data_IF_620815413380
#
_entry.id   IF_620815413380
#
_cell.length_a   1.000
_cell.length_b   1.000
_cell.length_c   1.000
_cell.angle_alpha   90.00
_cell.angle_beta   90.00
_cell.angle_gamma   90.00
#
_symmetry.space_group_name_H-M   'P 1'
#
loop_
_entity.id
_entity.type
_entity.pdbx_description
1 polymer ?
#
# COMPACT_ATOMS: atom_id res chain seq x y z
N UNK A 1 48.54 -16.79 44.02
CA UNK A 1 48.90 -17.41 43.22
C UNK A 1 48.07 -18.80 42.12
N UNK A 2 48.40 -17.87 40.71
CA UNK A 2 48.66 -17.96 39.58
C UNK A 2 47.55 -19.36 39.54
N UNK A 3 46.54 -18.88 38.45
CA UNK A 3 46.54 -19.25 36.82
C UNK A 3 45.85 -18.63 35.99
N UNK A 4 46.24 -18.05 35.10
CA UNK A 4 45.15 -17.12 34.16
C UNK A 4 45.49 -17.69 32.50
N UNK A 5 44.47 -18.12 31.87
CA UNK A 5 44.23 -18.01 30.23
C UNK A 5 43.50 -17.28 29.55
N UNK A 6 43.30 -16.25 28.71
CA UNK A 6 43.94 -15.49 28.04
C UNK A 6 43.48 -16.73 26.62
N UNK A 7 42.05 -16.43 26.01
CA UNK A 7 41.79 -16.90 24.78
C UNK A 7 41.34 -16.04 23.37
N UNK A 8 42.04 -15.27 22.97
CA UNK A 8 42.35 -14.22 22.06
C UNK A 8 41.96 -14.90 20.42
N UNK A 9 40.63 -14.39 19.56
CA UNK A 9 40.87 -14.38 18.14
C UNK A 9 40.87 -16.07 17.47
N UNK A 10 40.36 -15.52 17.08
CA UNK A 10 40.51 -16.37 15.11
C UNK A 10 39.39 -15.70 14.13
N UNK A 11 39.70 -14.78 13.49
CA UNK A 11 38.74 -13.62 12.01
C UNK A 11 38.67 -15.06 11.37
N UNK A 12 37.45 -15.41 10.60
CA UNK A 12 37.46 -15.65 9.31
C UNK A 12 36.56 -14.91 8.13
N UNK A 13 36.68 -13.72 7.27
CA UNK A 13 36.14 -13.34 5.66
C UNK A 13 35.61 -14.57 5.51
N UNK A 14 34.46 -14.17 4.90
CA UNK A 14 33.91 -14.98 3.58
C UNK A 14 33.48 -13.57 2.92
N UNK A 15 34.50 -13.49 2.12
CA UNK A 15 34.85 -12.49 0.62
C UNK A 15 33.50 -13.30 -0.31
N UNK A 16 32.35 -12.46 -0.77
CA UNK A 16 32.09 -12.64 -2.33
C UNK A 16 32.05 -13.92 -3.25
N UNK A 17 30.53 -13.98 -3.45
CA UNK A 17 30.82 -14.63 -5.02
C UNK A 17 29.18 -14.03 -5.96
N UNK A 18 30.07 -13.02 -6.57
CA UNK A 18 28.74 -12.35 -7.05
C UNK A 18 28.77 -12.75 -8.94
N UNK A 19 27.88 -14.29 -8.89
CA UNK A 19 27.76 -14.45 -10.31
C UNK A 19 26.98 -13.63 -11.34
N UNK A 20 27.63 -12.77 -12.47
CA UNK A 20 26.60 -11.89 -13.34
C UNK A 20 26.19 -13.24 -14.48
N UNK A 21 25.01 -13.37 -14.35
CA UNK A 21 23.77 -14.14 -15.80
C UNK A 21 23.87 -12.84 -16.47
N UNK A 22 24.50 -12.84 -17.59
CA UNK A 22 23.89 -12.11 -18.46
C UNK A 22 22.96 -12.75 -19.59
N UNK A 23 21.83 -12.17 -19.37
CA UNK A 23 20.39 -12.84 -20.26
C UNK A 23 20.53 -12.21 -21.56
N UNK A 24 20.76 -12.66 -22.23
CA UNK A 24 20.57 -11.69 -24.40
C UNK A 24 19.00 -12.13 -24.49
N UNK A 25 18.90 -10.80 -24.66
CA UNK A 25 17.60 -10.55 -25.49
C UNK A 25 17.25 -10.36 -26.61
N UNK A 26 16.70 -11.74 -26.70
CA UNK A 26 16.45 -12.38 -28.38
C UNK A 26 14.92 -11.12 -28.81
N UNK A 27 14.83 -10.08 -29.35
CA UNK A 27 13.76 -9.54 -30.05
C UNK A 27 12.94 -9.85 -31.14
N UNK A 28 11.97 -10.68 -30.65
CA UNK A 28 10.97 -11.32 -31.75
C UNK A 28 9.89 -10.09 -32.07
N UNK A 29 10.29 -9.87 -33.36
CA UNK A 29 9.31 -9.09 -34.39
C UNK A 29 7.66 -9.85 -34.18
N UNK A 30 6.79 -9.29 -33.99
CA UNK A 30 5.43 -9.56 -34.42
C UNK A 30 5.01 -8.27 -35.44
N UNK A 31 4.60 -9.23 -36.45
CA UNK A 31 4.14 -8.16 -37.80
C UNK A 31 2.70 -8.14 -37.00
N UNK A 32 2.61 -6.58 -36.88
CA UNK A 32 1.09 -6.53 -36.63
C UNK A 32 0.08 -6.03 -37.96
N UNK A 33 -1.20 -7.19 -38.36
CA UNK A 33 -1.59 -6.46 -39.22
C UNK A 33 -2.41 -5.94 -38.92
N UNK A 34 -3.00 -4.68 -39.81
CA UNK A 34 -4.03 -3.65 -39.64
C UNK A 34 -5.03 -4.42 -40.36
N UNK A 35 -6.37 -4.35 -39.64
CA UNK A 35 -7.63 -4.48 -39.75
C UNK A 35 -8.23 -3.38 -39.47
N UNK A 36 -8.99 -2.53 -40.68
CA UNK A 36 -9.75 -1.38 -40.97
C UNK A 36 -10.49 -1.77 -39.77
N UNK A 37 -10.78 -0.31 -39.18
CA UNK A 37 -12.05 0.23 -37.79
C UNK A 37 -12.41 1.49 -38.65
N UNK A 38 -13.91 1.12 -38.90
CA UNK A 38 -14.58 2.25 -39.39
C UNK A 38 -14.15 3.74 -38.44
N UNK A 39 -14.16 5.17 -39.14
CA UNK A 39 -13.91 6.11 -38.57
C UNK A 39 -15.38 6.31 -37.80
N UNK A 40 -15.43 6.61 -36.99
CA UNK A 40 -16.29 7.39 -35.94
C UNK A 40 -15.25 8.51 -35.78
N UNK A 41 -16.04 9.38 -35.96
CA UNK A 41 -15.00 11.07 -35.84
C UNK A 41 -15.14 11.01 -33.93
N UNK A 42 -13.81 11.46 -33.91
CA UNK A 42 -13.60 11.59 -32.16
C UNK A 42 -14.53 13.17 -32.25
N UNK A 43 -15.70 13.67 -31.49
CA UNK A 43 -16.24 14.25 -31.10
C UNK A 43 -14.95 15.16 -30.29
N UNK A 44 -14.62 16.69 -31.04
CA UNK A 44 -14.02 18.02 -30.20
C UNK A 44 -13.73 17.66 -29.03
N UNK A 45 -12.40 18.02 -28.59
CA UNK A 45 -12.65 18.22 -26.64
C UNK A 45 -12.87 19.21 -26.43
N UNK A 46 -14.13 19.60 -25.57
CA UNK A 46 -14.34 20.75 -25.13
C UNK A 46 -13.73 21.46 -24.51
N UNK A 47 -12.72 22.88 -24.27
CA UNK A 47 -11.58 23.52 -23.69
C UNK A 47 -12.20 23.88 -22.66
N UNK A 48 -12.52 23.07 -21.76
CA UNK A 48 -13.14 23.26 -20.23
C UNK A 48 -11.48 23.88 -19.60
N UNK A 49 -11.14 24.90 -20.10
CA UNK A 49 -9.89 25.42 -19.34
C UNK A 49 -10.32 26.64 -18.48
N UNK A 50 -10.67 26.38 -17.43
CA UNK A 50 -10.66 27.37 -16.27
C UNK A 50 -9.28 27.45 -15.95
N UNK A 51 -8.46 28.19 -16.89
CA UNK A 51 -7.02 28.29 -16.22
C UNK A 51 -7.09 29.38 -15.67
N UNK A 52 -6.67 28.78 -14.09
CA UNK A 52 -7.10 29.89 -12.62
C UNK A 52 -5.57 30.83 -12.52
N UNK A 53 -5.91 32.39 -13.56
CA UNK A 53 -5.14 33.08 -13.81
C UNK A 53 -4.21 33.24 -12.64
N UNK A 54 -2.87 32.84 -12.42
CA UNK A 54 -1.73 33.19 -11.40
C UNK A 54 -1.22 34.36 -11.93
N UNK A 55 -1.34 34.81 -10.59
CA UNK A 55 -0.48 36.38 -10.63
C UNK A 55 1.11 36.21 -9.59
N UNK A 56 1.63 37.16 -10.31
CA UNK A 56 3.36 37.33 -9.99
C UNK A 56 2.79 37.75 -8.23
N UNK A 57 3.60 37.20 -7.43
CA UNK A 57 3.84 37.55 -5.97
C UNK A 57 4.20 38.99 -5.68
N UNK A 58 5.04 39.31 -6.57
CA UNK A 58 5.59 40.94 -6.24
C UNK A 58 4.80 41.53 -7.12
N UNK A 59 4.80 41.86 -8.38
CA UNK A 59 4.14 42.82 -9.01
C UNK A 59 2.63 42.75 -9.10
N UNK A 60 2.00 41.44 -8.76
CA UNK A 60 0.48 41.41 -8.83
C UNK A 60 -0.20 41.25 -10.30
N UNK A 61 1.26 41.26 -11.64
CA UNK A 61 0.22 41.04 -12.57
C UNK A 61 0.38 39.54 -13.07
N UNK A 62 -0.43 39.07 -14.10
CA UNK A 62 -0.85 38.14 -14.83
C UNK A 62 0.17 37.59 -15.29
N UNK A 63 0.08 36.28 -14.99
CA UNK A 63 1.45 35.44 -15.83
C UNK A 63 1.02 34.25 -16.83
N UNK A 64 1.42 34.88 -18.54
CA UNK A 64 1.48 33.68 -19.39
C UNK A 64 2.28 32.29 -19.49
N UNK A 65 3.42 33.02 -18.23
CA UNK A 65 4.61 31.43 -18.18
C UNK A 65 5.11 31.72 -16.46
N UNK A 66 4.15 31.33 -15.69
CA UNK A 66 4.48 31.75 -14.28
C UNK A 66 5.79 30.99 -13.95
N UNK A 67 6.71 31.71 -13.46
CA UNK A 67 7.77 30.71 -12.87
C UNK A 67 7.68 30.50 -11.27
N UNK A 68 7.94 29.37 -11.17
CA UNK A 68 7.83 28.77 -9.43
C UNK A 68 9.02 28.65 -8.55
N UNK A 69 8.73 28.93 -7.69
CA UNK A 69 9.91 28.84 -6.56
C UNK A 69 10.74 27.36 -7.19
N UNK A 70 11.74 26.78 -7.44
CA UNK A 70 12.07 25.91 -7.73
C UNK A 70 12.56 24.76 -6.22
N UNK A 71 12.25 25.33 -4.74
CA UNK A 71 12.52 24.85 -3.59
C UNK A 71 10.65 24.25 -3.17
N UNK A 72 9.74 25.05 -2.75
CA UNK A 72 8.17 25.16 -2.76
C UNK A 72 7.31 24.93 -3.40
N UNK A 73 7.63 25.22 -4.86
CA UNK A 73 6.72 25.15 -5.70
C UNK A 73 5.40 25.87 -5.75
N UNK A 74 4.93 26.88 -4.61
CA UNK A 74 3.88 27.41 -4.25
C UNK A 74 4.00 29.14 -4.61
N UNK A 75 4.67 29.78 -4.68
CA UNK A 75 4.97 30.74 -4.87
C UNK A 75 5.07 31.21 -6.08
N UNK A 76 4.71 31.95 -7.28
CA UNK A 76 4.50 32.14 -8.59
C UNK A 76 5.30 33.52 -9.22
N UNK A 77 5.88 33.78 -9.72
CA UNK A 77 6.68 34.94 -10.59
C UNK A 77 6.54 34.93 -11.64
N UNK A 78 6.65 36.08 -11.95
CA UNK A 78 6.76 36.44 -14.11
C UNK A 78 7.67 36.63 -14.35
N UNK A 79 9.27 36.49 -13.55
CA UNK A 79 10.31 36.57 -13.95
C UNK A 79 11.74 35.74 -12.75
N UNK A 80 11.93 35.67 -13.08
CA UNK A 80 13.58 35.62 -12.25
C UNK A 80 13.92 36.83 -11.10
N UNK A 81 13.45 37.83 -11.88
CA UNK A 81 13.78 39.18 -11.23
C UNK A 81 12.94 39.42 -10.01
N UNK A 82 11.28 38.99 -10.19
CA UNK A 82 10.63 39.33 -9.07
C UNK A 82 10.93 38.47 -7.98
N UNK A 83 11.30 36.75 -8.61
CA UNK A 83 11.51 36.19 -7.67
C UNK A 83 13.17 36.49 -6.68
N UNK A 84 13.90 36.89 -7.44
CA UNK A 84 14.83 37.67 -6.37
C UNK A 84 14.78 38.73 -5.58
N UNK A 85 13.92 39.38 -6.12
CA UNK A 85 13.36 40.78 -4.91
C UNK A 85 12.99 39.97 -3.90
N UNK A 86 11.56 39.00 -3.95
CA UNK A 86 11.34 38.70 -3.20
C UNK A 86 11.78 37.63 -2.42
N UNK A 87 13.21 37.01 -2.69
CA UNK A 87 13.60 36.15 -2.30
C UNK A 87 13.94 36.19 -0.77
N UNK A 88 14.64 37.72 -0.30
CA UNK A 88 14.32 37.99 1.30
C UNK A 88 13.84 37.63 2.19
N UNK A 89 12.30 37.77 1.87
CA UNK A 89 11.22 37.66 2.68
C UNK A 89 10.56 36.53 2.37
N UNK A 90 10.41 35.85 1.12
CA UNK A 90 9.84 34.50 0.81
C UNK A 90 10.56 33.41 1.28
N UNK A 91 12.12 33.38 1.77
CA UNK A 91 13.00 32.34 2.07
C UNK A 91 12.75 32.45 3.67
N UNK A 92 12.29 33.22 4.35
CA UNK A 92 12.08 33.25 5.74
C UNK A 92 10.42 32.80 6.00
N UNK A 93 9.51 33.26 5.33
CA UNK A 93 8.36 33.37 5.76
C UNK A 93 7.56 32.11 5.04
N UNK A 94 7.91 31.51 3.69
CA UNK A 94 7.20 30.45 2.69
C UNK A 94 7.73 29.74 2.27
N UNK A 95 9.26 29.91 1.90
CA UNK A 95 9.70 28.62 0.92
C UNK A 95 10.37 27.68 1.88
N UNK A 96 10.29 27.75 3.45
CA UNK A 96 11.26 26.35 4.31
C UNK A 96 9.56 25.93 4.03
N UNK A 97 9.52 24.66 4.27
CA UNK A 97 8.26 23.62 4.45
C UNK A 97 7.91 24.64 5.70
N UNK A 98 6.49 24.60 6.10
CA UNK A 98 6.15 24.98 7.64
C UNK A 98 6.50 24.36 8.41
N UNK A 99 7.33 25.39 9.69
CA UNK A 99 7.82 25.04 10.39
C UNK A 99 7.64 23.87 10.90
N UNK A 100 6.36 23.44 11.09
CA UNK A 100 5.56 22.11 11.60
C UNK A 100 6.08 21.00 11.06
N UNK A 101 5.75 21.22 9.65
CA UNK A 101 6.08 19.68 8.72
C UNK A 101 7.78 19.25 8.81
N UNK A 102 8.58 20.51 9.02
CA UNK A 102 9.81 20.33 9.27
C UNK A 102 9.99 19.84 10.32
N UNK A 103 8.97 20.13 11.37
CA UNK A 103 9.62 19.07 12.65
C UNK A 103 8.43 18.13 13.18
N UNK A 104 7.93 17.73 12.04
CA UNK A 104 7.19 16.10 11.94
C UNK A 104 7.75 15.34 11.37
N UNK A 105 8.40 15.80 10.16
CA UNK A 105 9.91 15.38 9.49
C UNK A 105 10.93 14.49 10.07
N UNK A 106 11.27 15.84 10.94
CA UNK A 106 12.32 15.44 11.73
C UNK A 106 12.39 14.14 12.80
N UNK A 107 10.82 14.64 13.53
CA UNK A 107 10.48 13.51 14.40
C UNK A 107 10.21 12.05 13.78
N UNK A 108 9.63 12.44 13.14
CA UNK A 108 9.29 10.53 12.44
C UNK A 108 10.55 10.08 11.65
N UNK A 109 11.64 11.01 11.28
CA UNK A 109 13.09 10.70 11.05
C UNK A 109 13.86 9.97 12.10
N UNK A 110 13.54 11.02 13.38
CA UNK A 110 14.11 10.71 14.54
C UNK A 110 13.55 8.79 15.25
N UNK A 111 12.62 8.63 14.96
CA UNK A 111 11.56 7.88 15.40
C UNK A 111 11.62 6.56 14.42
N UNK A 112 12.09 6.94 12.99
CA UNK A 112 11.83 5.64 12.37
C UNK A 112 13.56 5.02 11.59
N UNK A 113 14.56 5.81 12.27
CA UNK A 113 15.72 5.15 13.00
C UNK A 113 16.30 3.65 13.01
N UNK A 114 17.29 3.36 12.64
CA UNK A 114 17.83 2.02 12.79
C UNK A 114 17.87 2.16 14.44
N UNK A 115 17.52 1.66 15.12
CA UNK A 115 17.51 0.81 16.44
C UNK A 115 16.83 2.16 17.10
N UNK A 116 15.83 2.76 16.63
CA UNK A 116 14.58 3.15 16.93
C UNK A 116 13.51 2.77 17.62
N UNK A 117 12.77 3.12 18.73
CA UNK A 117 11.37 2.35 19.21
C UNK A 117 10.51 1.61 18.24
N UNK A 118 10.68 2.31 16.89
CA UNK A 118 9.83 1.35 16.12
C UNK A 118 10.56 -0.05 15.49
N UNK A 119 11.77 0.20 14.90
CA UNK A 119 12.75 -0.23 14.55
C UNK A 119 12.70 -1.53 15.47
N UNK A 120 12.69 -1.42 16.95
CA UNK A 120 12.50 -2.62 17.85
C UNK A 120 10.85 -3.20 18.00
N UNK A 121 9.49 -2.29 17.67
CA UNK A 121 8.22 -3.40 17.74
C UNK A 121 8.31 -3.75 16.66
N UNK A 122 9.13 -3.12 14.97
CA UNK A 122 8.98 -3.95 13.88
C UNK A 122 9.51 -5.62 13.77
N UNK A 123 11.12 -5.38 15.01
CA UNK A 123 11.58 -6.27 14.86
C UNK A 123 10.78 -7.26 15.93
N UNK A 124 10.66 -7.02 17.07
CA UNK A 124 10.05 -8.04 17.68
C UNK A 124 8.18 -8.30 17.07
N UNK A 125 7.73 -7.45 16.16
CA UNK A 125 6.87 -8.55 15.60
C UNK A 125 7.25 -9.32 14.43
N UNK A 126 8.35 -9.22 13.89
CA UNK A 126 8.69 -10.05 13.16
C UNK A 126 9.20 -11.34 13.68
N UNK A 127 9.75 -11.27 14.62
CA UNK A 127 10.38 -12.40 15.60
C UNK A 127 9.25 -12.92 16.08
N UNK A 128 7.81 -12.65 16.26
CA UNK A 128 6.76 -12.74 16.77
C UNK A 128 6.51 -13.57 15.61
N UNK A 129 6.03 -12.72 14.73
CA UNK A 129 5.82 -13.77 13.69
C UNK A 129 6.86 -14.96 12.99
N UNK A 130 7.82 -15.13 12.71
CA UNK A 130 8.83 -16.11 12.49
C UNK A 130 8.72 -17.15 13.99
N UNK A 131 8.07 -16.75 15.11
CA UNK A 131 8.09 -17.85 16.50
C UNK A 131 6.81 -18.75 15.76
N UNK A 132 5.77 -18.11 15.75
CA UNK A 132 4.22 -18.36 15.08
C UNK A 132 4.76 -19.38 14.02
N UNK A 133 5.49 -19.16 13.37
CA UNK A 133 5.71 -19.56 11.62
C UNK A 133 6.04 -21.30 12.31
N UNK A 134 7.12 -21.11 13.34
CA UNK A 134 7.86 -22.51 13.95
C UNK A 134 6.77 -22.84 14.58
N UNK A 135 6.33 -22.95 15.45
CA UNK A 135 5.07 -23.42 16.86
C UNK A 135 3.90 -22.92 16.21
N UNK A 136 3.27 -23.17 15.73
CA UNK A 136 1.72 -23.30 15.11
C UNK A 136 1.10 -23.94 16.28
N UNK A 137 0.90 -22.90 17.54
CA UNK A 137 -0.51 -23.08 18.53
C UNK A 137 -1.01 -22.48 17.93
N UNK A 138 -2.68 -23.09 18.28
CA UNK A 138 -3.93 -22.79 17.87
C UNK A 138 -4.30 -20.88 18.29
N UNK A 139 -4.25 -20.47 17.71
CA UNK A 139 -5.08 -18.67 18.67
C UNK A 139 -5.90 -19.26 19.48
N UNK A 140 -5.62 -18.55 20.83
CA UNK A 140 -6.70 -18.50 21.38
C UNK A 140 -8.14 -17.53 21.48
N UNK A 141 -7.42 -16.75 20.37
CA UNK A 141 -8.57 -15.54 20.19
C UNK A 141 -8.33 -15.58 18.59
N UNK A 142 -9.73 -14.89 17.96
CA UNK A 142 -9.40 -14.61 16.52
C UNK A 142 -8.68 -13.19 16.16
N UNK A 143 -7.97 -13.38 15.17
CA UNK A 143 -7.27 -12.36 14.98
C UNK A 143 -7.74 -11.14 14.03
N UNK A 144 -8.96 -11.42 14.19
CA UNK A 144 -9.70 -10.01 13.17
C UNK A 144 -10.81 -9.60 14.45
N UNK A 145 -11.05 -9.98 15.13
CA UNK A 145 -11.99 -9.23 16.26
C UNK A 145 -10.95 -9.25 17.68
N UNK A 146 -10.41 -10.04 17.84
CA UNK A 146 -9.65 -10.35 19.12
C UNK A 146 -10.96 -10.96 20.20
N UNK A 147 -11.78 -11.35 19.57
CA UNK A 147 -12.65 -12.52 20.81
C UNK A 147 -11.91 -13.77 21.07
N UNK A 148 -12.40 -14.36 22.31
CA UNK A 148 -11.83 -15.39 22.70
C UNK A 148 -12.74 -16.75 21.83
N UNK A 149 -12.20 -17.64 21.02
CA UNK A 149 -12.68 -18.74 20.87
C UNK A 149 -13.31 -20.13 21.75
N UNK A 150 -14.13 -20.47 21.42
CA UNK A 150 -14.61 -21.62 22.85
C UNK A 150 -13.86 -22.53 22.65
N UNK A 151 -13.66 -22.70 24.59
CA UNK A 151 -12.34 -24.02 24.71
C UNK A 151 -11.44 -23.58 25.21
N UNK A 152 -10.92 -22.00 25.11
CA UNK A 152 -9.67 -21.67 25.01
C UNK A 152 -9.58 -21.74 26.98
N UNK A 153 -8.45 -21.83 27.67
CA UNK A 153 -8.37 -21.93 28.95
C UNK A 153 -8.30 -20.72 29.13
N UNK A 154 -9.12 -20.36 30.23
CA UNK A 154 -9.06 -18.67 30.99
C UNK A 154 -8.47 -19.02 31.86
N UNK A 155 -7.23 -18.31 31.69
CA UNK A 155 -6.30 -17.71 33.35
C UNK A 155 -7.53 -17.04 34.15
N UNK A 156 -7.52 -17.93 35.64
CA UNK A 156 -7.95 -18.09 36.83
C UNK A 156 -8.49 -16.47 36.97
N UNK A 157 -7.46 -15.43 36.78
CA UNK A 157 -7.51 -13.87 37.26
C UNK A 157 -8.33 -12.91 36.44
N UNK A 158 -8.66 -12.92 35.11
CA UNK A 158 -9.28 -12.69 34.10
C UNK A 158 -11.04 -12.61 34.36
N UNK A 159 -11.43 -12.04 35.35
CA UNK A 159 -12.78 -12.04 35.82
C UNK A 159 -13.66 -10.98 34.34
N UNK A 160 -12.90 -10.44 33.57
CA UNK A 160 -13.76 -10.48 32.46
C UNK A 160 -14.77 -11.46 31.66
N UNK A 161 -15.89 -11.29 31.74
CA UNK A 161 -17.50 -11.69 30.98
C UNK A 161 -16.90 -11.32 29.41
N UNK A 162 -16.07 -12.13 28.40
CA UNK A 162 -15.67 -11.62 27.06
C UNK A 162 -16.26 -12.44 26.54
N UNK A 163 -17.61 -12.86 25.49
CA UNK A 163 -18.94 -13.04 25.16
C UNK A 163 -17.74 -14.14 24.26
N UNK A 164 -17.76 -15.01 24.31
CA UNK A 164 -17.37 -16.40 23.32
C UNK A 164 -17.92 -16.27 21.71
N UNK A 165 -17.03 -16.11 20.97
CA UNK A 165 -17.44 -16.08 19.81
C UNK A 165 -17.28 -17.48 18.90
N UNK A 166 -17.26 -18.57 19.69
CA UNK A 166 -17.27 -20.10 19.24
C UNK A 166 -16.00 -20.75 18.49
N UNK A 167 -16.18 -21.83 17.60
CA UNK A 167 -15.06 -22.69 17.51
C UNK A 167 -14.13 -21.45 16.46
N UNK A 168 -12.92 -22.02 16.02
CA UNK A 168 -12.16 -21.60 15.02
C UNK A 168 -12.54 -21.48 13.29
N UNK A 169 -13.07 -20.79 12.99
CA UNK A 169 -13.72 -20.89 11.43
C UNK A 169 -12.55 -20.96 10.24
N UNK A 170 -11.71 -20.21 10.30
CA UNK A 170 -10.54 -20.22 9.28
C UNK A 170 -9.15 -20.48 9.74
N UNK A 171 -8.35 -20.84 9.42
CA UNK A 171 -7.07 -21.35 9.97
C UNK A 171 -5.93 -20.87 8.77
N UNK A 172 -5.31 -20.14 8.53
CA UNK A 172 -3.92 -20.45 7.43
C UNK A 172 -3.19 -20.88 7.87
N UNK A 173 -2.92 -22.27 6.94
CA UNK A 173 -2.11 -23.52 7.61
C UNK A 173 -0.37 -22.79 7.35
N UNK A 174 -0.04 -21.72 6.37
CA UNK A 174 1.20 -21.36 6.42
C UNK A 174 1.93 -20.49 7.74
N UNK A 175 0.84 -19.79 8.21
CA UNK A 175 0.98 -18.67 8.99
C UNK A 175 0.26 -18.65 10.49
N UNK A 176 -1.02 -18.98 10.47
CA UNK A 176 -1.87 -19.67 11.83
C UNK A 176 -2.67 -18.56 12.13
N UNK A 177 -2.96 -17.77 10.81
CA UNK A 177 -3.81 -16.85 10.77
C UNK A 177 -5.03 -17.32 11.30
N UNK A 178 -6.12 -17.04 12.45
CA UNK A 178 -6.99 -17.93 12.66
C UNK A 178 -8.58 -16.59 12.81
N UNK A 179 -9.40 -16.92 12.01
CA UNK A 179 -10.81 -15.88 12.57
C UNK A 179 -11.96 -16.81 12.21
N UNK A 180 -12.85 -16.10 13.34
CA UNK A 180 -13.96 -16.74 13.92
C UNK A 180 -14.83 -16.54 12.50
N UNK A 181 -15.83 -16.99 12.51
CA UNK A 181 -17.48 -16.87 11.55
C UNK A 181 -17.45 -15.48 11.11
N UNK A 182 -18.19 -15.00 12.26
CA UNK A 182 -18.27 -13.79 12.04
C UNK A 182 -17.33 -12.74 11.32
N UNK A 183 -16.49 -12.85 11.64
CA UNK A 183 -14.95 -11.93 11.23
C UNK A 183 -14.71 -12.93 9.60
N UNK A 184 -15.63 -13.53 8.59
CA UNK A 184 -15.52 -14.18 7.40
C UNK A 184 -16.61 -13.31 6.80
N UNK A 185 -17.67 -12.37 7.53
CA UNK A 185 -18.66 -12.03 7.01
C UNK A 185 -18.09 -10.49 6.94
N UNK A 186 -18.20 -10.04 5.90
CA UNK A 186 -18.13 -8.44 5.58
C UNK A 186 -18.96 -7.50 6.04
N UNK A 187 -20.40 -8.14 6.49
CA UNK A 187 -21.29 -7.36 6.65
C UNK A 187 -21.38 -7.46 8.11
N UNK A 188 -21.16 -8.32 8.63
CA UNK A 188 -20.92 -8.59 10.61
C UNK A 188 -19.99 -7.27 11.15
N UNK A 189 -19.26 -7.48 10.24
CA UNK A 189 -17.60 -6.37 10.51
C UNK A 189 -17.93 -5.17 11.58
N UNK A 190 -19.16 -4.29 11.53
CA UNK A 190 -19.84 -3.51 12.50
C UNK A 190 -18.93 -1.74 12.59
N UNK A 191 -17.61 -2.27 12.24
CA UNK A 191 -16.89 -1.51 12.33
C UNK A 191 -16.27 -0.84 11.06
N UNK A 192 -16.24 0.61 10.90
CA UNK A 192 -15.65 1.44 9.42
C UNK A 192 -14.46 0.43 8.98
N UNK A 193 -14.60 0.71 7.58
CA UNK A 193 -13.56 -0.49 7.07
C UNK A 193 -11.74 0.48 7.43
N UNK A 194 -11.77 1.79 7.62
CA UNK A 194 -10.46 1.91 8.18
C UNK A 194 -10.20 1.60 9.52
N UNK A 195 -11.39 1.24 10.39
CA UNK A 195 -11.16 1.11 12.07
C UNK A 195 -10.56 -0.45 12.44
N UNK A 196 -10.89 -1.12 11.31
CA UNK A 196 -10.60 -2.55 11.30
C UNK A 196 -8.97 -3.00 11.18
N UNK A 197 -8.85 -3.98 12.57
CA UNK A 197 -7.49 -4.51 12.52
C UNK A 197 -6.61 -4.95 11.26
N UNK A 198 -5.66 -4.35 10.68
CA UNK A 198 -5.01 -5.08 9.81
C UNK A 198 -4.75 -6.56 9.49
N UNK A 199 -5.23 -7.42 10.37
CA UNK A 199 -5.35 -8.89 10.49
C UNK A 199 -6.08 -8.78 8.84
N UNK A 200 -5.31 -8.72 7.81
CA UNK A 200 -5.29 -9.95 6.68
C UNK A 200 -4.25 -10.97 7.06
N UNK A 201 -4.30 -12.19 6.64
CA UNK A 201 -3.09 -12.88 6.65
C UNK A 201 -2.28 -12.77 5.87
N UNK A 202 -1.05 -12.13 6.29
CA UNK A 202 0.10 -11.47 5.65
C UNK A 202 0.89 -12.89 4.53
N UNK A 203 0.13 -13.76 4.45
CA UNK A 203 0.81 -14.68 3.41
C UNK A 203 0.50 -14.35 2.23
N UNK A 204 1.45 -14.19 0.87
CA UNK A 204 0.86 -13.79 -0.35
C UNK A 204 -0.15 -14.62 -1.09
N UNK A 205 -0.46 -15.45 -1.06
CA UNK A 205 -1.08 -17.03 -1.16
C UNK A 205 -2.63 -17.10 -0.52
N UNK A 206 -3.03 -16.00 0.49
CA UNK A 206 -4.35 -16.76 1.89
C UNK A 206 -5.07 -15.11 1.67
N UNK A 207 -6.11 -15.40 0.97
CA UNK A 207 -7.60 -14.64 0.57
C UNK A 207 -8.69 -14.87 2.03
N UNK A 208 -7.86 -14.13 3.65
CA UNK A 208 -8.71 -14.52 4.47
C UNK A 208 -9.50 -13.21 4.69
N UNK A 209 -11.07 -13.30 4.36
CA UNK A 209 -11.85 -12.86 4.76
C UNK A 209 -12.44 -11.75 3.65
N UNK A 210 -12.03 -11.19 2.92
CA UNK A 210 -12.27 -10.59 1.52
C UNK A 210 -11.62 -10.99 0.42
N UNK A 211 -11.30 -11.49 -0.66
CA UNK A 211 -11.04 -11.59 -1.88
C UNK A 211 -10.43 -10.52 -2.42
N UNK A 212 -9.65 -10.04 -2.84
CA UNK A 212 -9.13 -8.54 -2.96
C UNK A 212 -9.70 -8.30 -4.58
N UNK A 213 -10.35 -9.34 -5.32
CA UNK A 213 -10.80 -9.32 -6.49
C UNK A 213 -12.32 -8.54 -6.49
N UNK A 214 -12.77 -8.94 -4.88
CA UNK A 214 -14.06 -8.07 -4.85
C UNK A 214 -14.01 -6.20 -4.60
N UNK A 215 -13.40 -6.36 -3.54
CA UNK A 215 -12.84 -4.61 -3.47
C UNK A 215 -12.76 -3.90 -4.49
N UNK A 216 -13.10 -2.51 -4.05
CA UNK A 216 -12.84 -1.47 -5.36
C UNK A 216 -11.49 -1.58 -5.57
N UNK A 217 -10.89 -0.84 -6.60
CA UNK A 217 -9.28 -0.38 -6.87
C UNK A 217 -8.73 0.21 -6.10
N UNK A 218 -8.60 0.02 -4.97
CA UNK A 218 -7.75 0.79 -4.07
C UNK A 218 -6.71 0.19 -3.40
N UNK A 219 -6.46 -0.98 -3.59
CA UNK A 219 -5.54 -1.90 -2.73
C UNK A 219 -4.31 -1.52 -2.90
N UNK A 220 -3.10 -1.43 -2.26
CA UNK A 220 -1.55 -1.85 -2.26
C UNK A 220 -1.71 -2.86 -1.36
N UNK A 221 -0.40 -3.98 -2.39
CA UNK A 221 0.23 -5.33 -1.96
C UNK A 221 0.47 -5.30 -0.14
N UNK A 222 0.60 -6.15 0.48
CA UNK A 222 1.22 -6.05 1.25
C UNK A 222 2.07 -5.21 2.46
N UNK A 223 3.39 -4.76 1.64
CA UNK A 223 3.91 -3.62 2.16
C UNK A 223 3.13 -1.72 1.85
N UNK A 224 1.89 -1.96 1.63
CA UNK A 224 1.34 -0.52 1.52
C UNK A 224 1.70 0.01 0.47
N UNK A 225 3.10 -0.55 -0.73
CA UNK A 225 3.61 0.61 -1.81
C UNK A 225 3.25 0.29 -3.23
N UNK A 226 2.96 -1.20 -3.64
CA UNK A 226 2.52 -1.56 -4.80
C UNK A 226 1.22 -1.80 -5.29
N UNK A 227 0.70 -1.20 -6.66
CA UNK A 227 -0.71 -1.17 -6.62
C UNK A 227 -0.79 -3.31 -6.70
N UNK A 228 -1.93 -3.25 -6.20
CA UNK A 228 -2.36 -4.64 -6.50
C UNK A 228 -2.95 -5.46 -8.02
N UNK A 229 -1.82 -6.00 -8.76
CA UNK A 229 -2.13 -6.41 -10.00
C UNK A 229 -3.21 -7.67 -10.49
N UNK A 230 -3.85 -8.17 -9.34
CA UNK A 230 -4.36 -9.64 -10.01
C UNK A 230 -5.51 -9.08 -10.44
N UNK A 231 -6.97 -10.35 -10.70
CA UNK A 231 -7.92 -10.18 -11.08
C UNK A 231 -8.64 -9.32 -10.22
N UNK A 232 -9.81 -8.64 -10.83
CA UNK A 232 -10.35 -7.83 -9.57
C UNK A 232 -12.37 -8.31 -10.76
N UNK A 233 -13.22 -8.37 -10.02
CA UNK A 233 -14.19 -8.82 -10.58
C UNK A 233 -15.40 -8.00 -9.84
N UNK A 234 -15.29 -6.84 -9.54
CA UNK A 234 -16.54 -6.27 -8.56
C UNK A 234 -17.96 -6.33 -9.13
N UNK A 235 -18.74 -6.49 -8.56
CA UNK A 235 -20.48 -6.34 -9.46
C UNK A 235 -20.46 -5.06 -10.00
N UNK A 236 -20.94 -5.53 -11.18
CA UNK A 236 -20.92 -4.53 -12.24
C UNK A 236 -21.63 -3.51 -12.05
N UNK A 237 -22.81 -3.22 -11.27
CA UNK A 237 -23.81 -2.65 -10.75
C UNK A 237 -23.51 -1.63 -9.85
N UNK A 238 -22.44 -2.09 -8.60
CA UNK A 238 -21.91 -1.55 -7.90
C UNK A 238 -20.65 -0.62 -7.99
N UNK A 239 -20.11 -1.30 -9.10
CA UNK A 239 -18.50 -1.01 -9.39
C UNK A 239 -18.41 0.38 -9.84
N UNK A 240 -19.10 1.13 -10.28
CA UNK A 240 -18.94 2.40 -11.19
C UNK A 240 -18.55 2.63 -12.62
N UNK A 241 -17.87 1.10 -12.47
CA UNK A 241 -17.41 0.82 -14.11
C UNK A 241 -18.75 0.79 -15.29
N UNK A 242 -18.09 1.08 -16.11
CA UNK A 242 -19.23 0.41 -17.62
C UNK A 242 -18.92 -0.85 -17.48
N UNK A 243 -19.86 -1.79 -18.37
CA UNK A 243 -20.13 -3.09 -18.89
C UNK A 243 -18.64 -3.44 -19.82
N UNK A 244 -18.15 -2.16 -20.83
CA UNK A 244 -17.08 -2.21 -21.19
C UNK A 244 -15.87 -2.70 -20.58
N UNK A 245 -15.61 -2.14 -19.57
CA UNK A 245 -14.64 -2.10 -18.57
C UNK A 245 -14.41 -3.35 -18.50
N UNK A 246 -15.41 -4.81 -17.99
CA UNK A 246 -15.05 -5.97 -17.91
C UNK A 246 -14.92 -6.77 -19.59
N UNK A 247 -14.25 -7.70 -19.36
CA UNK A 247 -13.96 -8.80 -19.93
C UNK A 247 -15.07 -9.34 -20.88
N UNK A 248 -15.12 -9.55 -21.99
CA UNK A 248 -16.55 -10.14 -22.77
C UNK A 248 -17.40 -11.65 -22.40
N UNK A 249 -15.97 -12.34 -22.19
CA UNK A 249 -16.11 -13.26 -21.39
C UNK A 249 -15.60 -13.51 -20.10
N UNK A 250 -16.47 -14.11 -19.50
CA UNK A 250 -16.49 -15.00 -18.00
C UNK A 250 -15.42 -16.10 -18.33
N UNK A 251 -14.07 -15.84 -17.41
CA UNK A 251 -13.01 -16.56 -16.98
C UNK A 251 -12.87 -16.97 -15.47
N UNK A 252 -12.10 -17.77 -15.49
CA UNK A 252 -11.78 -18.26 -14.13
C UNK A 252 -11.02 -17.13 -13.35
N UNK A 253 -10.93 -16.38 -11.91
CA UNK A 253 -10.22 -15.33 -11.65
C UNK A 253 -9.10 -16.35 -10.80
N UNK A 254 -7.88 -15.72 -11.03
CA UNK A 254 -6.58 -15.99 -10.46
C UNK A 254 -6.52 -16.17 -9.48
N UNK A 255 -7.41 -14.77 -8.65
CA UNK A 255 -7.28 -14.89 -7.18
C UNK A 255 -8.32 -15.63 -6.61
N UNK A 256 -9.44 -15.91 -6.57
CA UNK A 256 -10.40 -16.48 -5.76
C UNK A 256 -10.86 -17.46 -6.64
N UNK A 257 -10.49 -17.91 -7.97
CA UNK A 257 -10.70 -19.18 -8.90
C UNK A 257 -12.61 -19.11 -9.20
N UNK A 258 -13.03 -18.08 -9.15
CA UNK A 258 -14.53 -18.09 -9.33
C UNK A 258 -15.11 -17.31 -10.51
N UNK A 259 -15.52 -18.29 -11.55
CA UNK A 259 -16.10 -17.56 -13.03
C UNK A 259 -16.77 -16.69 -13.16
N UNK A 260 -15.92 -15.33 -13.47
CA UNK A 260 -16.75 -14.15 -13.50
C UNK A 260 -16.39 -13.44 -14.50
N UNK A 261 -16.84 -12.33 -15.11
CA UNK A 261 -16.62 -10.69 -15.73
C UNK A 261 -15.32 -10.26 -15.25
N UNK A 262 -14.19 -10.07 -15.41
CA UNK A 262 -12.68 -9.91 -14.76
C UNK A 262 -12.54 -8.49 -15.20
N UNK A 263 -12.34 -7.55 -14.53
CA UNK A 263 -11.96 -6.38 -15.11
C UNK A 263 -11.08 -6.42 -16.09
N UNK A 264 -10.84 -5.57 -17.12
CA UNK A 264 -10.12 -5.54 -17.68
C UNK A 264 -8.51 -4.92 -17.47
N UNK A 265 -7.15 -5.18 -17.67
CA UNK A 265 -6.01 -4.65 -16.92
C UNK A 265 -5.91 -3.21 -17.27
N UNK A 266 -6.23 -2.13 -18.49
CA UNK A 266 -6.30 -1.22 -18.23
C UNK A 266 -6.91 -0.32 -17.20
N UNK A 267 -8.21 -0.62 -16.49
CA UNK A 267 -8.73 -0.02 -15.93
C UNK A 267 -8.63 -0.47 -14.37
N UNK A 268 -7.37 -2.16 -14.29
CA UNK A 268 -6.75 -1.89 -12.82
C UNK A 268 -6.09 -0.58 -12.39
N UNK A 269 -5.19 0.41 -13.29
CA UNK A 269 -4.91 1.53 -12.91
C UNK A 269 -5.98 2.79 -12.11
N UNK A 270 -7.12 3.12 -12.96
CA UNK A 270 -7.99 3.87 -12.57
C UNK A 270 -8.42 4.32 -11.55
N UNK A 271 -8.28 2.97 -10.75
CA UNK A 271 -7.88 2.93 -9.29
C UNK A 271 -7.42 4.26 -8.34
N UNK A 272 -6.44 4.81 -8.80
CA UNK A 272 -5.58 6.06 -8.12
C UNK A 272 -5.76 7.34 -8.35
N UNK A 273 -6.45 8.06 -8.79
CA UNK A 273 -6.89 9.75 -9.24
C UNK A 273 -5.95 10.24 -8.50
N UNK A 274 -4.61 10.71 -9.59
CA UNK A 274 -3.46 11.33 -8.61
C UNK A 274 -2.36 10.93 -8.39
N UNK A 275 -1.94 9.82 -8.48
CA UNK A 275 -0.79 9.28 -8.77
C UNK A 275 0.01 8.85 -9.82
N UNK A 276 0.21 10.38 -10.73
CA UNK A 276 1.55 9.76 -12.10
C UNK A 276 2.72 10.24 -11.68
#
# INVERSE_FOLDING_TARGET
>A
MKEGTHLFLAIRDIKSCRVQARISTRRSGYRTTYFGSSRLEPAAPQPSSFATMRHCSVCKIECEKPLRCSKCQKTIYCSAECQKVDWKVHKRSVCTKPAILHRVDKMMKKWGGLGSTMDSINKMEQLAWEERQRNPIPAPKCDGCFSRFRGTPTDEDDENDVEDVGDAFKRCTTCDYTICENCTHPDMQGVPYFDRPPGTCRCSKSNFGVSYCLSPPCYLDGDGRKPYHGDRHPEIASSGYGEDAFEAKERQCRTCGVIARCLKKEHLKDALPGMD
#
